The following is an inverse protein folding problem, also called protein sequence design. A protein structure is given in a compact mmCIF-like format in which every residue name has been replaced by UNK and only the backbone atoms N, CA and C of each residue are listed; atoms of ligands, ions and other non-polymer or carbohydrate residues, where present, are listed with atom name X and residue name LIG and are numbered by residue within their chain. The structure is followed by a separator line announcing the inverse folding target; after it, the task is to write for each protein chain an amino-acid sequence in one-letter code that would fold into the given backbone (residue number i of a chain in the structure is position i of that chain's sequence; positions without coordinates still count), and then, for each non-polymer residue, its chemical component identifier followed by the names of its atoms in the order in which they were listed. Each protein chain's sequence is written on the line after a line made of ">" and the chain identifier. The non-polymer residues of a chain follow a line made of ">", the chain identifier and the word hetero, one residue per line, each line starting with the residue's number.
data_IF_800003248340
#
_entry.id   IF_800003248340
#
_cell.length_a   1.000
_cell.length_b   1.000
_cell.length_c   1.000
_cell.angle_alpha   90.00
_cell.angle_beta   90.00
_cell.angle_gamma   90.00
#
_symmetry.space_group_name_H-M   'P 1'
#
loop_
_entity.id
_entity.type
_entity.pdbx_description
1 polymer ?
#
# COMPACT_ATOMS: atom_id res chain seq x y z
N UNK A 1 -44.07 -11.41 -50.54
CA UNK A 1 -43.17 -9.97 -50.23
C UNK A 1 -43.00 -10.44 -48.72
N UNK A 2 -41.95 -10.67 -48.64
CA UNK A 2 -41.30 -11.48 -47.12
C UNK A 2 -40.59 -10.25 -46.64
N UNK A 3 -41.15 -10.05 -45.60
CA UNK A 3 -39.84 -9.01 -44.88
C UNK A 3 -39.29 -9.85 -43.91
N UNK A 4 -38.20 -9.71 -44.12
CA UNK A 4 -36.95 -9.99 -43.28
C UNK A 4 -36.99 -8.92 -41.77
N UNK A 5 -36.86 -9.90 -40.62
CA UNK A 5 -36.64 -8.36 -39.72
C UNK A 5 -35.50 -8.64 -39.10
N UNK A 6 -34.21 -7.81 -39.16
CA UNK A 6 -32.98 -7.74 -38.75
C UNK A 6 -32.97 -7.21 -37.20
N UNK A 7 -33.72 -8.30 -36.57
CA UNK A 7 -32.92 -8.09 -34.65
C UNK A 7 -31.19 -7.57 -34.50
N UNK A 8 -31.23 -6.12 -33.83
CA UNK A 8 -29.70 -6.05 -33.80
C UNK A 8 -29.96 -6.60 -32.17
N UNK A 9 -28.92 -7.38 -31.75
CA UNK A 9 -28.45 -7.45 -30.29
C UNK A 9 -27.80 -6.65 -30.20
N UNK A 10 -27.84 -5.41 -29.13
CA UNK A 10 -27.26 -4.80 -28.35
C UNK A 10 -26.53 -5.28 -27.83
N UNK A 11 -24.93 -5.76 -27.70
CA UNK A 11 -24.52 -6.36 -26.33
C UNK A 11 -23.78 -5.39 -25.73
N UNK A 12 -24.13 -5.10 -24.08
CA UNK A 12 -23.92 -4.60 -23.67
C UNK A 12 -22.16 -5.32 -22.94
N UNK A 13 -21.65 -4.74 -22.87
CA UNK A 13 -20.22 -4.90 -22.56
C UNK A 13 -20.41 -4.25 -21.25
N UNK A 14 -20.53 -4.76 -20.52
CA UNK A 14 -19.92 -4.92 -19.00
C UNK A 14 -18.18 -4.59 -18.77
N UNK A 15 -17.85 -3.38 -18.99
CA UNK A 15 -16.33 -3.10 -18.80
C UNK A 15 -16.39 -3.41 -17.39
N UNK A 16 -15.96 -4.17 -16.97
CA UNK A 16 -16.12 -4.90 -15.65
C UNK A 16 -14.48 -3.92 -15.15
N UNK A 17 -14.29 -2.98 -13.97
CA UNK A 17 -13.68 -2.12 -13.04
C UNK A 17 -12.12 -2.72 -13.01
N UNK A 18 -10.99 -2.49 -13.73
CA UNK A 18 -10.12 -3.58 -13.85
C UNK A 18 -9.63 -3.02 -12.11
N UNK A 19 -9.75 -3.96 -10.99
CA UNK A 19 -9.04 -3.80 -9.72
C UNK A 19 -7.59 -3.31 -10.04
N UNK A 20 -6.83 -2.22 -9.42
CA UNK A 20 -5.85 -2.03 -9.10
C UNK A 20 -5.03 -2.83 -8.56
N UNK A 21 -3.69 -3.46 -8.80
CA UNK A 21 -2.88 -3.88 -7.94
C UNK A 21 -2.24 -3.03 -7.04
N UNK A 22 -1.63 -3.37 -6.11
CA UNK A 22 -1.37 -3.09 -4.58
C UNK A 22 -0.31 -2.54 -5.09
N UNK A 23 0.30 -1.19 -4.75
CA UNK A 23 1.75 -0.93 -5.15
C UNK A 23 2.40 -0.59 -4.34
N UNK A 24 3.90 -0.58 -4.77
CA UNK A 24 5.37 -1.40 -3.86
C UNK A 24 6.03 0.20 -4.06
N UNK A 25 6.51 0.88 -2.91
CA UNK A 25 7.73 1.66 -2.76
C UNK A 25 9.27 1.11 -1.91
N UNK A 26 10.07 1.00 -2.50
CA UNK A 26 11.23 0.33 -2.29
C UNK A 26 11.94 1.33 -1.34
N UNK A 27 12.40 0.93 0.31
CA UNK A 27 13.46 1.60 0.32
C UNK A 27 14.60 0.97 0.25
N UNK A 28 15.18 2.14 -0.20
CA UNK A 28 17.14 1.76 -0.13
C UNK A 28 17.79 2.00 0.59
N UNK A 29 19.03 0.92 0.67
CA UNK A 29 20.31 1.54 1.52
C UNK A 29 20.67 3.01 0.66
N UNK A 30 21.74 2.98 1.74
CA UNK A 30 22.91 4.39 1.11
C UNK A 30 23.70 3.83 -0.65
N UNK A 31 23.27 2.19 -0.37
CA UNK A 31 24.68 1.71 -1.32
C UNK A 31 23.74 0.95 -2.78
N UNK A 32 21.99 1.66 -2.30
CA UNK A 32 21.05 1.59 -3.53
C UNK A 32 20.98 -0.29 -3.66
N UNK A 33 21.09 -1.06 -2.38
CA UNK A 33 19.88 -2.17 -2.23
C UNK A 33 18.60 -1.69 -1.60
N UNK A 34 18.00 -2.58 -2.00
CA UNK A 34 16.27 -2.62 -1.16
C UNK A 34 16.15 -3.40 -0.32
N UNK A 35 16.36 -3.26 0.94
CA UNK A 35 16.07 -3.30 2.02
C UNK A 35 14.69 -3.60 3.12
N UNK A 36 13.94 -3.43 1.94
CA UNK A 36 12.43 -3.26 2.07
C UNK A 36 11.53 -2.71 1.63
N UNK A 37 10.33 -2.88 2.02
CA UNK A 37 8.89 -1.69 1.31
C UNK A 37 8.30 -1.37 1.73
N UNK A 38 7.38 -0.38 1.30
CA UNK A 38 5.93 -0.41 1.55
C UNK A 38 5.01 -0.74 0.76
N UNK A 39 3.64 -1.05 1.09
CA UNK A 39 2.91 -1.18 0.07
C UNK A 39 1.53 -0.96 0.45
N UNK A 40 0.81 0.00 -0.34
CA UNK A 40 0.08 0.45 -0.39
C UNK A 40 -1.13 -0.47 -1.50
N UNK A 41 -2.52 -0.29 -0.62
CA UNK A 41 -3.63 -0.81 -1.28
C UNK A 41 -4.75 -0.21 -1.36
N UNK A 42 -5.25 0.32 -2.65
CA UNK A 42 -6.59 1.23 -2.41
C UNK A 42 -7.69 0.85 -2.52
N UNK A 43 -8.33 -0.28 -3.39
CA UNK A 43 -9.08 -1.17 -3.35
C UNK A 43 -9.05 -2.41 -3.05
N UNK A 44 -9.95 -3.26 -2.36
CA UNK A 44 -10.22 -4.14 -2.20
C UNK A 44 -9.86 -5.23 -3.23
N UNK A 45 -8.81 -5.88 -2.63
CA UNK A 45 -8.08 -7.37 -3.85
C UNK A 45 -7.73 -8.48 -3.52
N UNK A 46 -8.77 -9.67 -3.69
CA UNK A 46 -9.10 -11.22 -3.28
C UNK A 46 -9.01 -10.75 -1.39
N UNK A 47 -7.95 -11.66 -1.03
CA UNK A 47 -7.86 -11.22 0.45
C UNK A 47 -7.27 -9.71 0.89
N UNK A 48 -6.81 -9.05 0.20
CA UNK A 48 -6.02 -7.89 0.38
C UNK A 48 -7.32 -6.71 0.89
N UNK A 49 -7.14 -5.90 2.34
CA UNK A 49 -8.26 -4.87 2.74
C UNK A 49 -7.79 -3.96 1.76
N UNK A 50 -8.80 -2.72 1.13
CA UNK A 50 -8.75 -1.53 0.76
C UNK A 50 -8.53 -0.49 1.87
N UNK A 51 -8.12 0.73 1.54
CA UNK A 51 -7.41 1.71 2.35
C UNK A 51 -6.54 0.93 2.70
N UNK A 52 -5.18 0.46 2.87
CA UNK A 52 -4.61 -0.44 3.48
C UNK A 52 -2.93 -0.26 3.35
N UNK A 53 -2.50 -0.61 4.39
CA UNK A 53 -0.71 -0.34 3.90
C UNK A 53 -0.25 -1.77 5.02
N UNK A 54 0.85 -2.00 4.79
CA UNK A 54 1.52 -3.27 4.81
C UNK A 54 3.11 -2.93 4.49
N UNK A 55 3.70 -3.24 5.55
CA UNK A 55 5.17 -3.16 5.86
C UNK A 55 6.01 -4.37 5.13
N UNK A 56 6.75 -4.71 4.58
CA UNK A 56 7.97 -5.86 4.51
C UNK A 56 9.00 -5.65 4.33
N UNK A 57 9.80 -6.40 4.89
CA UNK A 57 11.31 -6.57 5.44
C UNK A 57 11.89 -7.42 4.56
N UNK A 58 13.01 -7.15 3.30
CA UNK A 58 13.55 -8.71 2.81
C UNK A 58 14.83 -8.79 3.13
N UNK A 59 15.54 -7.58 3.97
CA UNK A 59 17.18 -7.86 4.56
C UNK A 59 16.83 -8.70 5.99
N UNK A 60 17.99 -9.58 6.27
CA UNK A 60 18.72 -10.14 7.10
C UNK A 60 19.78 -10.00 7.81
N UNK A 61 19.34 -8.02 8.48
CA UNK A 61 20.47 -7.37 8.82
C UNK A 61 19.62 -6.72 10.09
N UNK A 62 19.16 -7.08 10.48
CA UNK A 62 18.58 -6.36 12.03
C UNK A 62 17.41 -5.75 12.07
N UNK A 63 17.69 -4.62 10.98
CA UNK A 63 16.89 -3.44 10.94
C UNK A 63 15.34 -4.53 11.00
N UNK A 64 14.38 -3.35 10.93
CA UNK A 64 12.37 -3.67 10.65
C UNK A 64 11.97 -2.50 9.91
N UNK A 65 11.08 -2.95 9.11
CA UNK A 65 10.27 -1.91 8.38
C UNK A 65 9.47 -1.16 8.76
N UNK A 66 9.04 -0.10 9.23
CA UNK A 66 8.08 0.88 9.99
C UNK A 66 6.85 1.26 8.39
N UNK A 67 5.90 1.41 8.42
CA UNK A 67 4.92 2.27 7.72
C UNK A 67 3.83 3.33 7.95
N UNK A 68 3.60 4.28 7.95
CA UNK A 68 2.94 5.36 8.61
C UNK A 68 2.32 5.90 7.61
N UNK A 69 0.98 6.16 7.37
CA UNK A 69 -0.36 6.22 7.02
C UNK A 69 -0.76 7.90 7.77
N UNK A 70 -0.56 9.33 7.31
CA UNK A 70 -1.01 10.00 7.97
C UNK A 70 -2.93 10.46 7.61
N UNK A 71 -3.27 9.55 8.37
CA UNK A 71 -5.00 9.99 7.99
C UNK A 71 -5.82 10.88 7.91
N UNK A 72 -5.24 11.62 9.11
CA UNK A 72 -5.93 12.90 9.67
C UNK A 72 -5.00 13.81 8.70
N UNK A 73 -4.22 13.86 7.72
CA UNK A 73 -3.69 14.62 6.95
C UNK A 73 -3.07 16.27 7.94
N UNK A 74 -2.68 16.09 8.56
CA UNK A 74 -1.76 17.07 9.75
C UNK A 74 -0.57 17.05 9.32
N UNK A 75 0.19 16.07 8.51
CA UNK A 75 1.46 16.23 8.31
C UNK A 75 2.52 15.95 8.88
N UNK A 76 2.04 15.54 10.44
CA UNK A 76 2.92 15.16 11.43
C UNK A 76 2.50 13.43 11.76
N UNK A 77 3.68 12.88 12.39
CA UNK A 77 3.28 11.60 12.51
C UNK A 77 2.84 11.45 13.80
N UNK A 78 1.37 11.01 14.36
CA UNK A 78 1.33 10.83 15.64
C UNK A 78 0.19 9.66 15.93
N UNK A 79 -0.51 9.65 16.76
CA UNK A 79 -1.41 8.78 17.78
C UNK A 79 -2.50 7.76 16.81
N UNK A 80 -3.18 9.15 15.84
CA UNK A 80 -4.17 8.93 15.27
C UNK A 80 -3.61 8.29 13.59
N UNK A 81 -2.24 8.33 13.39
CA UNK A 81 -2.30 7.92 12.20
C UNK A 81 -1.89 6.17 11.87
N UNK A 82 -2.35 5.43 10.86
CA UNK A 82 -2.41 3.97 10.47
C UNK A 82 -1.13 3.85 10.42
N UNK A 83 -0.18 2.75 11.19
CA UNK A 83 0.89 2.12 11.16
C UNK A 83 1.26 0.34 10.82
N UNK A 84 1.90 0.06 10.07
CA UNK A 84 2.33 -1.06 10.10
C UNK A 84 3.97 -1.48 10.15
N UNK A 85 4.13 -2.29 10.77
CA UNK A 85 5.72 -2.85 11.26
C UNK A 85 5.92 -4.12 11.18
N UNK A 86 6.95 -4.81 10.71
CA UNK A 86 7.57 -5.86 10.61
C UNK A 86 8.38 -5.97 11.78
N UNK A 87 8.62 -5.78 12.66
CA UNK A 87 9.40 -5.21 14.03
C UNK A 87 8.80 -6.72 14.82
N UNK A 88 10.06 -7.61 15.11
CA UNK A 88 9.99 -8.76 15.97
C UNK A 88 9.32 -9.88 15.04
N UNK A 89 9.12 -9.62 13.62
CA UNK A 89 9.06 -10.59 12.25
C UNK A 89 10.94 -10.93 12.07
N UNK A 90 10.58 -12.22 11.10
CA UNK A 90 11.88 -12.39 10.49
C UNK A 90 11.57 -11.62 9.52
N UNK A 91 13.36 -11.82 8.55
CA UNK A 91 13.45 -11.36 7.35
C UNK A 91 12.59 -12.15 6.10
N UNK A 92 12.30 -12.00 5.47
CA UNK A 92 10.86 -11.72 4.03
C UNK A 92 9.85 -12.22 4.15
N UNK A 93 9.09 -11.38 5.73
CA UNK A 93 7.98 -11.21 6.14
C UNK A 93 7.90 -10.00 6.03
N UNK A 94 6.28 -9.75 5.86
CA UNK A 94 5.42 -8.95 5.73
C UNK A 94 4.36 -8.60 6.92
N UNK A 95 4.07 -7.52 7.85
CA UNK A 95 3.39 -7.20 8.33
C UNK A 95 1.95 -7.93 8.34
N UNK A 96 1.12 -7.54 9.06
CA UNK A 96 -0.29 -7.66 9.17
C UNK A 96 -0.62 -6.68 8.30
N UNK A 97 -2.14 -6.12 7.62
CA UNK A 97 -2.52 -5.34 6.49
C UNK A 97 -2.87 -4.02 7.76
N UNK A 98 -2.57 -3.17 7.87
CA UNK A 98 -3.50 -2.01 8.70
C UNK A 98 -4.19 -1.29 7.83
N UNK A 99 -5.68 -1.53 7.96
CA UNK A 99 -6.41 -1.20 7.28
C UNK A 99 -7.59 -0.02 7.83
N UNK A 100 -8.54 0.31 7.40
CA UNK A 100 -9.67 1.07 7.55
C UNK A 100 -10.34 2.12 6.82
N UNK A 101 -11.49 1.98 6.60
CA UNK A 101 -11.85 3.37 5.92
C UNK A 101 -11.93 4.56 6.16
N UNK A 102 -11.50 5.11 4.53
CA UNK A 102 -10.71 6.39 4.22
C UNK A 102 -11.88 6.83 3.52
N UNK A 103 -12.07 8.48 3.29
CA UNK A 103 -12.62 8.87 2.70
C UNK A 103 -12.46 8.75 0.80
N UNK A 104 -12.86 8.45 -0.16
CA UNK A 104 -12.61 8.76 -1.83
C UNK A 104 -12.00 10.23 -2.29
N UNK A 105 -11.31 9.82 -2.62
CA UNK A 105 -10.91 10.79 -3.90
C UNK A 105 -9.80 11.98 -3.13
N UNK A 106 -9.44 11.52 -2.15
CA UNK A 106 -8.13 11.74 -1.43
C UNK A 106 -7.06 11.86 -1.64
N UNK A 107 -5.86 12.40 -1.23
CA UNK A 107 -4.33 12.18 -1.11
C UNK A 107 -3.94 11.69 0.43
N UNK A 108 -3.18 11.09 0.77
CA UNK A 108 -2.81 11.07 1.73
C UNK A 108 -1.07 10.71 1.98
N UNK A 109 -0.55 11.49 2.77
CA UNK A 109 1.08 11.40 3.07
C UNK A 109 1.01 9.77 3.65
N UNK A 110 2.50 9.54 3.37
CA UNK A 110 3.09 8.13 3.74
C UNK A 110 4.26 8.04 3.67
N UNK A 111 5.00 7.50 4.98
CA UNK A 111 6.63 7.27 5.50
C UNK A 111 6.61 6.15 5.87
N UNK A 112 7.63 5.45 5.06
CA UNK A 112 8.31 4.29 5.07
C UNK A 112 9.73 4.55 5.54
N UNK A 113 9.87 3.62 6.25
CA UNK A 113 11.61 4.02 6.69
C UNK A 113 12.39 2.37 7.47
N UNK A 114 13.43 2.41 7.98
CA UNK A 114 14.33 1.23 8.24
C UNK A 114 14.51 1.62 9.64
N UNK A 115 14.09 1.05 10.55
CA UNK A 115 14.82 0.95 12.27
C UNK A 115 15.28 0.16 12.66
N UNK A 116 16.08 -0.02 13.65
CA UNK A 116 17.11 -0.82 14.36
C UNK A 116 16.83 -0.34 15.66
N UNK A 117 17.07 -0.96 16.81
CA UNK A 117 17.38 -1.08 18.15
C UNK A 117 18.39 -0.40 18.51
N UNK A 118 18.99 0.53 19.65
CA UNK A 118 19.57 1.58 19.74
C UNK A 118 20.62 2.58 18.32
N UNK A 119 19.85 2.28 17.02
CA UNK A 119 20.71 2.93 15.79
C UNK A 119 19.38 4.44 15.79
N UNK A 120 18.19 3.81 15.54
CA UNK A 120 17.18 5.09 15.80
C UNK A 120 16.73 4.26 14.13
N UNK A 121 16.14 5.70 13.75
CA UNK A 121 15.94 5.50 11.87
C UNK A 121 16.93 5.42 10.99
N UNK A 122 17.01 4.72 9.80
CA UNK A 122 17.99 4.54 8.75
C UNK A 122 17.50 5.15 7.38
N UNK A 123 17.30 4.46 6.37
CA UNK A 123 16.93 4.55 5.20
C UNK A 123 15.51 4.78 5.48
N UNK A 124 14.85 5.72 4.55
CA UNK A 124 13.57 6.09 4.19
C UNK A 124 13.01 6.77 3.13
N UNK A 125 11.35 6.93 3.13
CA UNK A 125 11.17 7.30 1.91
C UNK A 125 9.79 8.26 2.18
N UNK A 126 9.58 8.54 1.50
CA UNK A 126 7.66 9.44 1.60
C UNK A 126 7.24 9.19 0.22
N UNK A 127 6.12 8.77 0.16
CA UNK A 127 5.45 8.29 -0.88
C UNK A 127 3.63 8.86 -0.70
N UNK A 128 2.52 8.84 -1.70
CA UNK A 128 1.46 9.68 -1.48
C UNK A 128 0.55 8.73 -1.80
N UNK A 129 -0.49 8.25 -0.96
CA UNK A 129 -1.66 6.80 -1.43
C UNK A 129 -2.53 8.08 -1.63
N UNK A 130 -3.21 7.33 -2.31
CA UNK A 130 -4.57 8.22 -3.24
C UNK A 130 -5.73 6.72 -2.91
N UNK A 131 -6.53 7.40 -2.53
CA UNK A 131 -8.03 6.80 -2.50
C UNK A 131 -9.24 7.01 -3.73
#
# INVERSE_FOLDING_TARGET
>A
MASVSCAFALAIGVAGSAIAAPEKYYIEDGFGNEDGYAVWNDDPSGSNPGDSIRACDIASDGWWVEVYLDTNRNGFLDSNDRVASTRGLTAGHCSAWASGDLPEHQTYEAWAGMFKSGYGEGANIKFLAKT
#
